data_IF_085025192195
#
_entry.id   IF_085025192195
#
_cell.length_a   1.000
_cell.length_b   1.000
_cell.length_c   1.000
_cell.angle_alpha   90.00
_cell.angle_beta   90.00
_cell.angle_gamma   90.00
#
_symmetry.space_group_name_H-M   'P 1'
#
loop_
_entity.id
_entity.type
_entity.pdbx_description
1 polymer ?
#
# COMPACT_ATOMS: atom_id res chain seq x y z
N UNK A 1 75.65 29.33 16.75
CA UNK A 1 74.38 29.35 15.80
C UNK A 1 73.41 28.49 16.54
N UNK A 2 72.43 28.74 17.47
CA UNK A 2 71.57 27.89 17.42
C UNK A 2 70.59 27.61 16.10
N UNK A 3 70.21 26.66 15.62
CA UNK A 3 69.27 25.89 14.47
C UNK A 3 68.26 25.88 15.30
N UNK A 4 66.94 26.38 15.10
CA UNK A 4 65.70 25.89 15.31
C UNK A 4 64.88 25.10 14.44
N UNK A 5 65.15 23.97 14.52
CA UNK A 5 64.39 22.80 13.77
C UNK A 5 62.99 23.38 14.27
N UNK A 6 62.14 23.50 12.94
CA UNK A 6 60.58 23.50 13.40
C UNK A 6 60.16 21.94 13.42
N UNK A 7 58.96 22.32 14.54
CA UNK A 7 58.28 21.15 15.19
C UNK A 7 57.65 20.12 13.64
N UNK A 8 57.84 19.21 14.33
CA UNK A 8 57.41 18.25 13.01
C UNK A 8 55.88 18.38 12.81
N UNK A 9 55.14 18.39 11.33
CA UNK A 9 53.70 18.78 11.08
C UNK A 9 53.01 17.78 12.10
N UNK A 10 51.68 18.00 12.39
CA UNK A 10 50.76 16.92 13.31
C UNK A 10 50.44 15.68 12.67
N UNK A 11 50.55 14.59 13.16
CA UNK A 11 50.23 13.61 12.94
C UNK A 11 49.00 13.77 12.27
N UNK A 12 48.75 12.68 10.20
CA UNK A 12 47.72 12.84 10.02
C UNK A 12 46.38 11.53 11.02
N UNK A 13 45.46 12.71 11.30
CA UNK A 13 44.17 11.79 11.99
C UNK A 13 42.98 11.44 10.55
N UNK A 14 42.21 10.36 10.36
CA UNK A 14 41.40 9.81 9.76
C UNK A 14 40.47 9.39 10.40
N UNK A 15 39.28 9.78 10.71
CA UNK A 15 38.02 9.33 10.72
C UNK A 15 36.93 9.34 9.20
N UNK A 16 36.36 7.94 9.20
CA UNK A 16 35.53 7.52 8.01
C UNK A 16 34.54 6.79 8.76
N UNK A 17 33.01 7.55 8.47
CA UNK A 17 32.14 6.69 8.98
C UNK A 17 30.90 6.53 7.55
N UNK A 18 30.82 5.43 7.42
CA UNK A 18 30.08 4.44 6.25
C UNK A 18 27.93 4.98 6.47
N UNK A 19 28.03 5.65 4.93
CA UNK A 19 26.42 6.06 5.39
C UNK A 19 25.59 5.65 4.09
N UNK A 20 24.45 5.18 4.12
CA UNK A 20 23.54 5.52 3.63
C UNK A 20 23.03 6.43 2.36
N UNK A 21 23.40 6.31 1.29
CA UNK A 21 23.09 7.29 -0.05
C UNK A 21 21.19 7.93 0.35
N UNK A 22 21.48 9.67 0.52
CA UNK A 22 20.12 10.15 0.39
C UNK A 22 19.30 10.03 -0.75
N UNK A 23 19.89 9.63 -2.10
CA UNK A 23 19.24 9.45 -2.87
C UNK A 23 18.84 8.23 -3.22
N UNK A 24 17.67 8.00 -3.12
CA UNK A 24 16.48 7.32 -3.13
C UNK A 24 16.47 6.29 -4.19
N UNK A 25 17.36 6.66 -5.31
CA UNK A 25 16.75 6.15 -6.79
C UNK A 25 17.78 4.86 -7.03
N UNK A 26 19.41 5.51 -5.55
CA UNK A 26 20.28 4.72 -5.92
C UNK A 26 20.08 3.49 -4.59
N UNK A 27 21.24 2.90 -4.99
CA UNK A 27 21.45 1.23 -4.36
C UNK A 27 22.88 1.61 -3.48
N UNK A 28 23.54 2.73 -3.77
CA UNK A 28 24.90 3.03 -2.86
C UNK A 28 24.99 3.80 -2.38
N UNK A 29 26.08 3.74 -1.25
CA UNK A 29 26.12 3.79 0.25
C UNK A 29 26.78 5.55 -0.27
N UNK A 30 27.22 5.85 0.99
CA UNK A 30 28.48 6.94 0.89
C UNK A 30 29.55 7.09 2.05
N UNK A 31 30.39 7.28 2.14
CA UNK A 31 31.54 7.45 3.17
C UNK A 31 31.85 8.98 3.29
N UNK A 32 31.40 9.44 4.74
CA UNK A 32 32.10 10.57 5.23
C UNK A 32 33.06 10.82 5.72
N UNK A 33 34.29 11.07 5.34
CA UNK A 33 35.81 11.63 5.66
C UNK A 33 35.93 13.01 6.57
N UNK A 34 36.63 12.77 7.55
CA UNK A 34 37.19 13.92 8.48
C UNK A 34 38.73 13.64 8.49
N UNK A 35 39.27 14.28 8.25
CA UNK A 35 40.98 14.38 7.93
C UNK A 35 41.55 15.22 9.06
N UNK A 36 42.29 15.51 9.91
CA UNK A 36 42.75 16.73 10.83
C UNK A 36 44.61 16.30 10.91
N UNK A 37 45.22 17.38 10.71
CA UNK A 37 46.40 17.02 11.07
C UNK A 37 47.19 17.46 9.56
N UNK A 38 48.42 16.89 9.15
CA UNK A 38 49.24 17.22 7.98
C UNK A 38 49.07 18.61 7.38
N UNK A 39 48.97 18.38 6.44
CA UNK A 39 49.30 19.49 5.18
C UNK A 39 48.22 19.32 3.79
N UNK A 40 47.32 20.09 3.77
CA UNK A 40 46.53 20.25 2.15
C UNK A 40 47.30 20.56 1.36
N UNK A 41 46.81 19.92 0.21
CA UNK A 41 45.74 19.09 -0.10
C UNK A 41 46.14 17.62 -0.24
N UNK A 42 44.99 17.33 0.61
CA UNK A 42 44.80 15.27 1.02
C UNK A 42 44.88 14.78 -0.49
N UNK A 43 45.48 13.82 -1.04
CA UNK A 43 45.49 12.94 -1.82
C UNK A 43 44.65 11.26 -1.09
N UNK A 44 43.11 11.54 -1.53
CA UNK A 44 42.26 10.01 -0.73
C UNK A 44 41.96 9.11 -1.31
N UNK A 45 42.33 7.86 -1.55
CA UNK A 45 42.51 7.02 -2.43
C UNK A 45 41.08 5.80 -1.37
N UNK A 46 40.78 5.43 -1.42
CA UNK A 46 39.27 4.25 -1.55
C UNK A 46 39.79 2.72 -2.28
N UNK A 47 39.82 2.09 -1.65
CA UNK A 47 40.33 0.83 -2.75
C UNK A 47 39.11 -0.33 -2.32
N UNK A 48 38.18 -0.74 -2.76
CA UNK A 48 37.48 -1.50 -2.30
C UNK A 48 38.11 -3.57 -2.63
N UNK A 49 38.51 -3.93 -1.08
CA UNK A 49 38.99 -4.77 -0.91
C UNK A 49 38.68 -6.09 -1.40
N UNK A 50 37.65 -6.27 -2.28
CA UNK A 50 37.33 -7.32 -3.30
C UNK A 50 37.35 -7.14 -4.98
N UNK A 51 36.77 -6.26 -5.04
CA UNK A 51 36.56 -5.52 -6.49
C UNK A 51 38.08 -5.15 -7.14
N UNK A 52 38.98 -4.74 -6.18
CA UNK A 52 39.97 -3.64 -6.32
C UNK A 52 39.65 -2.60 -7.16
N UNK A 53 38.29 -1.74 -7.04
CA UNK A 53 37.94 -0.84 -7.73
C UNK A 53 38.42 0.28 -6.65
N UNK A 54 38.55 1.43 -7.28
CA UNK A 54 39.34 2.42 -7.02
C UNK A 54 38.32 3.72 -7.24
N UNK A 55 38.22 4.69 -5.52
CA UNK A 55 37.57 6.18 -5.79
C UNK A 55 38.55 6.93 -5.28
N UNK A 56 39.31 8.23 -5.87
CA UNK A 56 40.25 8.68 -5.82
C UNK A 56 40.05 10.08 -5.86
N UNK A 57 40.17 11.27 -5.02
CA UNK A 57 40.09 12.65 -4.67
C UNK A 57 41.16 13.40 -4.47
N UNK A 58 41.59 14.60 -4.72
CA UNK A 58 42.55 15.49 -4.21
C UNK A 58 41.77 16.36 -3.20
N UNK A 59 41.75 16.86 -2.13
CA UNK A 59 41.07 17.35 -1.19
C UNK A 59 41.94 18.43 -0.45
N UNK A 60 40.95 19.68 -1.04
CA UNK A 60 41.37 20.83 -0.27
C UNK A 60 40.93 21.09 1.36
N UNK A 61 39.71 20.69 1.80
CA UNK A 61 38.59 20.03 3.15
C UNK A 61 39.31 19.23 4.15
N UNK A 62 39.26 19.39 5.02
CA UNK A 62 39.22 18.23 6.01
C UNK A 62 37.68 17.76 6.24
N UNK A 63 37.06 18.25 5.42
CA UNK A 63 35.99 17.10 5.53
C UNK A 63 35.53 16.90 4.02
N UNK A 64 34.90 15.48 3.50
CA UNK A 64 34.88 15.55 2.68
C UNK A 64 33.46 14.19 2.46
N UNK A 65 32.61 13.90 1.75
CA UNK A 65 31.46 12.97 1.05
C UNK A 65 31.89 11.89 -0.06
N UNK A 66 32.49 10.64 0.13
CA UNK A 66 32.05 9.91 -0.85
C UNK A 66 31.09 9.66 -1.55
N UNK A 67 30.14 9.80 -2.48
CA UNK A 67 29.13 9.59 -3.04
C UNK A 67 29.11 8.72 -4.01
N UNK A 68 27.96 7.71 -4.26
CA UNK A 68 27.99 6.83 -4.97
C UNK A 68 28.45 5.30 -4.56
N UNK A 69 28.88 4.85 -3.51
CA UNK A 69 30.04 4.20 -3.25
C UNK A 69 29.16 2.65 -3.09
N UNK A 70 29.83 1.88 -3.82
CA UNK A 70 28.90 0.21 -3.97
C UNK A 70 29.39 -0.73 -2.44
N UNK A 71 28.47 -0.71 -2.19
CA UNK A 71 28.70 -2.14 -0.68
C UNK A 71 29.90 -3.25 -0.80
N UNK A 72 30.41 -2.56 0.40
CA UNK A 72 31.53 -3.80 0.80
C UNK A 72 32.41 -2.81 1.09
N UNK A 73 33.86 -3.47 1.70
CA UNK A 73 34.82 -2.79 2.76
C UNK A 73 36.08 -2.14 1.87
N UNK A 74 36.09 -1.21 2.06
CA UNK A 74 37.31 -0.33 1.36
C UNK A 74 38.44 -0.30 2.69
N UNK A 75 39.84 -0.44 1.95
CA UNK A 75 40.80 0.25 2.68
C UNK A 75 41.19 1.75 2.27
N UNK A 76 40.85 2.86 3.45
CA UNK A 76 41.72 4.35 3.16
C UNK A 76 43.05 4.72 3.04
N UNK A 77 43.33 5.36 2.07
CA UNK A 77 44.53 5.87 2.26
C UNK A 77 44.75 6.89 1.59
N UNK A 78 45.54 8.50 2.35
CA UNK A 78 45.87 9.35 2.79
C UNK A 78 47.10 9.88 2.42
N UNK A 79 47.04 10.48 1.61
CA UNK A 79 48.42 11.53 1.37
C UNK A 79 48.49 13.08 1.64
N UNK A 80 49.21 13.58 2.62
CA UNK A 80 49.19 14.95 2.52
C UNK A 80 50.04 15.71 1.28
N UNK A 81 50.31 17.00 0.99
CA UNK A 81 51.46 17.75 0.22
C UNK A 81 52.84 17.40 0.48
N UNK A 82 53.08 17.42 1.72
CA UNK A 82 54.55 16.82 2.19
C UNK A 82 54.91 15.33 1.69
N UNK A 83 53.85 14.63 0.90
CA UNK A 83 54.18 13.32 0.76
C UNK A 83 53.64 12.34 1.59
N UNK A 84 53.49 13.03 2.95
CA UNK A 84 53.42 11.71 4.31
C UNK A 84 52.13 11.06 4.01
N UNK A 85 52.49 9.72 4.06
CA UNK A 85 50.91 8.26 4.17
C UNK A 85 51.21 7.93 5.27
N UNK A 86 52.11 7.82 6.62
CA UNK A 86 51.40 7.81 7.66
C UNK A 86 50.39 8.49 8.04
N UNK A 87 49.04 8.13 8.86
CA UNK A 87 48.15 8.55 9.74
C UNK A 87 47.62 7.15 10.21
N UNK A 88 47.46 7.66 11.50
CA UNK A 88 46.19 7.09 12.62
C UNK A 88 45.13 7.46 12.88
N UNK A 89 43.85 6.38 13.02
CA UNK A 89 42.19 6.56 12.61
C UNK A 89 41.83 5.09 11.48
N UNK A 90 41.25 5.78 10.89
CA UNK A 90 40.24 4.78 10.22
C UNK A 90 41.03 4.07 9.03
N UNK A 91 41.23 2.74 9.23
CA UNK A 91 42.37 2.63 7.84
C UNK A 91 41.48 1.65 7.01
N UNK A 92 39.97 1.46 7.28
CA UNK A 92 38.84 0.42 6.80
C UNK A 92 37.74 1.12 7.08
N UNK A 93 36.92 1.20 6.45
CA UNK A 93 35.26 1.20 6.26
C UNK A 93 34.38 0.35 5.45
N UNK A 94 33.41 -0.14 5.98
CA UNK A 94 33.02 -0.56 5.37
C UNK A 94 31.03 -0.16 5.20
N UNK A 95 30.69 -0.29 3.69
CA UNK A 95 29.39 0.50 2.99
C UNK A 95 28.50 -0.77 3.32
N UNK A 96 27.49 -0.82 4.30
CA UNK A 96 26.62 -1.87 3.94
C UNK A 96 25.38 -1.88 2.95
N UNK A 97 25.47 -2.81 2.26
CA UNK A 97 24.24 -3.53 1.11
C UNK A 97 22.89 -2.22 1.14
N UNK A 98 22.91 -1.82 0.23
CA UNK A 98 21.08 -0.75 0.46
C UNK A 98 20.38 -1.57 -0.65
N UNK A 99 19.18 -1.17 -0.87
CA UNK A 99 18.04 -1.11 -2.12
C UNK A 99 17.12 -0.09 -2.51
N UNK A 100 16.82 0.03 -2.97
CA UNK A 100 16.26 1.31 -3.62
C UNK A 100 14.49 0.91 -3.62
N UNK A 101 13.84 1.25 -3.21
CA UNK A 101 12.19 1.20 -3.83
C UNK A 101 11.99 1.59 -4.87
N UNK A 102 11.49 0.90 -6.10
CA UNK A 102 10.75 1.03 -7.02
C UNK A 102 9.53 1.31 -7.02
N UNK A 103 8.47 0.35 -7.45
CA UNK A 103 7.24 0.40 -7.21
C UNK A 103 6.46 -0.18 -5.91
N UNK A 104 5.46 0.43 -5.79
CA UNK A 104 4.43 -0.75 -5.02
C UNK A 104 3.07 -1.29 -5.83
N UNK A 105 2.91 -2.43 -6.00
CA UNK A 105 1.91 -2.94 -6.42
C UNK A 105 1.00 -3.68 -5.59
N UNK A 106 -0.62 -4.26 -5.82
CA UNK A 106 -1.78 -4.84 -5.21
C UNK A 106 -1.99 -5.71 -5.80
N UNK A 107 -2.29 -6.68 -4.96
CA UNK A 107 -2.55 -8.11 -5.20
C UNK A 107 -3.92 -8.46 -4.36
N UNK A 108 -5.57 -8.23 -4.86
CA UNK A 108 -6.91 -8.52 -4.06
C UNK A 108 -6.25 -10.22 -3.91
N UNK A 109 -6.54 -10.53 -2.78
CA UNK A 109 -6.97 -11.93 -2.28
C UNK A 109 -8.30 -12.06 -2.11
N UNK A 110 -9.06 -11.38 -1.42
CA UNK A 110 -10.49 -11.18 -1.38
C UNK A 110 -11.32 -10.21 -1.27
N UNK A 111 -11.77 -9.71 -2.46
CA UNK A 111 -12.54 -8.85 -2.69
C UNK A 111 -13.96 -8.30 -1.28
N UNK A 112 -13.78 -6.93 -1.33
CA UNK A 112 -15.08 -6.71 -0.35
C UNK A 112 -15.81 -6.98 -0.44
N UNK A 113 -16.69 -7.21 0.30
CA UNK A 113 -18.19 -7.58 0.07
C UNK A 113 -19.02 -6.51 0.96
N UNK A 114 -20.63 -6.07 1.66
CA UNK A 114 -21.23 -5.79 2.32
C UNK A 114 -21.09 -5.80 3.76
N UNK A 115 -20.28 -7.07 4.18
CA UNK A 115 -20.47 -7.91 5.15
C UNK A 115 -19.13 -7.78 5.76
N UNK A 116 -17.83 -7.61 4.82
CA UNK A 116 -16.54 -8.18 4.27
C UNK A 116 -15.55 -7.29 3.86
N UNK A 117 -14.55 -7.15 4.91
CA UNK A 117 -13.70 -5.96 4.11
C UNK A 117 -12.79 -6.40 3.17
N UNK A 118 -11.69 -6.01 2.56
CA UNK A 118 -11.03 -6.75 1.53
C UNK A 118 -10.28 -6.56 1.94
N UNK A 119 -9.05 -8.10 1.56
CA UNK A 119 -8.08 -8.71 2.27
C UNK A 119 -6.85 -8.33 0.60
N UNK A 120 -6.19 -7.45 0.67
CA UNK A 120 -5.16 -6.94 0.30
C UNK A 120 -3.53 -7.60 0.18
N UNK A 121 -2.86 -8.35 -0.59
CA UNK A 121 -1.11 -8.48 -0.76
C UNK A 121 -0.94 -7.17 -1.12
N UNK A 122 -0.18 -6.30 -0.54
CA UNK A 122 0.83 -5.36 -0.84
C UNK A 122 2.17 -5.56 -1.50
N UNK A 123 2.88 -5.63 -2.35
CA UNK A 123 4.52 -5.96 -2.92
C UNK A 123 4.70 -4.40 -3.30
N UNK A 124 6.33 -4.50 -2.81
CA UNK A 124 6.98 -3.38 -2.59
C UNK A 124 8.14 -4.23 -3.60
N UNK A 125 8.22 -3.79 -5.19
CA UNK A 125 9.44 -3.95 -5.92
C UNK A 125 10.53 -3.40 -5.46
N UNK A 126 12.14 -3.61 -5.27
CA UNK A 126 13.57 -2.94 -4.84
C UNK A 126 14.34 -3.61 -5.83
N UNK A 127 15.10 -2.84 -5.94
CA UNK A 127 16.77 -3.29 -6.47
C UNK A 127 17.85 -3.34 -5.90
N UNK A 128 18.64 -3.53 -6.43
CA UNK A 128 18.83 -5.40 -6.79
C UNK A 128 18.12 -5.95 -6.35
N UNK A 129 18.21 -5.92 -5.01
CA UNK A 129 17.72 -7.43 -3.89
C UNK A 129 17.01 -6.57 -2.66
N UNK A 130 16.22 -6.73 -1.82
CA UNK A 130 15.64 -6.94 -0.89
C UNK A 130 16.62 -7.80 0.48
N UNK A 131 17.17 -6.42 1.41
CA UNK A 131 18.83 -7.08 2.02
C UNK A 131 17.71 -6.95 3.58
N UNK A 132 17.82 -8.62 3.82
CA UNK A 132 17.11 -9.00 5.46
C UNK A 132 17.91 -7.94 6.56
N UNK A 133 16.81 -7.80 7.49
CA UNK A 133 17.32 -6.93 8.39
C UNK A 133 17.08 -5.34 8.22
N UNK A 134 17.01 -4.87 7.40
CA UNK A 134 16.41 -3.32 7.24
C UNK A 134 15.14 -3.19 7.51
N UNK A 135 14.36 -3.73 7.53
CA UNK A 135 12.96 -2.93 7.73
C UNK A 135 12.32 -1.97 7.09
N UNK A 136 11.31 -2.72 6.37
CA UNK A 136 10.28 -1.42 6.01
C UNK A 136 9.17 -0.90 6.48
N UNK A 137 8.35 0.10 6.63
CA UNK A 137 7.66 0.64 7.22
C UNK A 137 6.70 0.83 6.64
N UNK A 138 5.53 0.06 6.57
CA UNK A 138 4.42 0.72 5.94
C UNK A 138 3.36 1.24 6.81
N UNK A 139 3.02 2.03 5.87
CA UNK A 139 2.11 3.15 6.17
C UNK A 139 0.72 3.15 5.39
N UNK A 140 -0.46 2.49 6.01
CA UNK A 140 -1.78 2.81 5.45
C UNK A 140 -2.88 3.78 5.96
N UNK A 141 -3.06 4.91 5.38
CA UNK A 141 -4.05 6.14 5.64
C UNK A 141 -5.11 6.00 4.71
N UNK A 142 -6.39 6.09 4.87
CA UNK A 142 -7.97 6.18 4.76
C UNK A 142 -7.76 7.78 3.99
N UNK A 143 -8.57 8.22 3.00
CA UNK A 143 -8.65 9.47 1.88
C UNK A 143 -9.12 10.33 3.41
N UNK A 144 -9.87 10.15 4.28
CA UNK A 144 -10.72 10.78 5.10
C UNK A 144 -9.93 10.72 6.56
N UNK A 145 -8.66 10.19 6.56
CA UNK A 145 -8.04 10.41 7.06
C UNK A 145 -8.65 9.72 9.07
N UNK A 146 -8.98 9.00 8.80
CA UNK A 146 -10.13 8.04 10.00
C UNK A 146 -9.07 7.21 10.73
N UNK A 147 -8.60 6.44 9.54
CA UNK A 147 -8.08 5.00 9.56
C UNK A 147 -6.49 5.29 9.50
N UNK A 148 -5.96 4.86 9.75
CA UNK A 148 -3.72 5.11 9.55
C UNK A 148 -3.62 3.47 10.67
N UNK A 149 -2.65 3.41 9.95
CA UNK A 149 -1.56 2.16 10.42
C UNK A 149 -0.41 2.24 10.15
N UNK A 150 0.38 1.74 10.74
CA UNK A 150 1.79 1.70 10.65
C UNK A 150 2.14 -0.06 11.18
N UNK A 151 3.19 -0.31 10.03
CA UNK A 151 3.20 -1.39 9.74
C UNK A 151 4.91 -2.05 10.01
N UNK A 152 5.39 -2.86 10.54
CA UNK A 152 7.06 -2.72 10.43
C UNK A 152 7.61 -4.02 10.02
N UNK A 153 7.70 -4.39 8.90
CA UNK A 153 8.13 -5.88 8.50
C UNK A 153 9.61 -5.80 7.71
N UNK A 154 10.16 -6.88 7.97
CA UNK A 154 11.18 -7.41 7.05
C UNK A 154 11.03 -8.48 5.99
N UNK A 155 10.04 -7.75 5.32
CA UNK A 155 9.81 -8.39 4.12
C UNK A 155 9.31 -7.23 2.86
N UNK A 156 8.96 -7.80 1.50
CA UNK A 156 9.37 -6.41 0.89
C UNK A 156 7.31 -6.90 0.52
N UNK A 157 6.63 -8.03 0.91
CA UNK A 157 5.40 -8.61 0.87
C UNK A 157 4.18 -7.81 2.26
N UNK A 158 3.55 -7.75 2.17
CA UNK A 158 2.50 -7.30 3.43
C UNK A 158 1.21 -7.54 3.05
N UNK A 159 0.87 -8.36 3.94
CA UNK A 159 -0.62 -8.93 3.87
C UNK A 159 -1.53 -8.33 4.77
N UNK A 160 -2.63 -7.78 4.46
CA UNK A 160 -3.61 -6.73 5.03
C UNK A 160 -4.64 -7.83 4.75
N UNK A 161 -5.28 -8.88 6.21
CA UNK A 161 -6.13 -9.41 6.16
C UNK A 161 -6.71 -9.41 7.64
N UNK A 162 -7.74 -10.16 8.10
CA UNK A 162 -8.55 -10.12 9.53
C UNK A 162 -8.46 -8.62 9.84
N UNK A 163 -8.25 -8.34 10.56
CA UNK A 163 -8.09 -6.90 11.64
C UNK A 163 -7.63 -5.44 10.66
N UNK A 164 -6.58 -6.30 9.23
CA UNK A 164 -6.13 -5.02 8.84
C UNK A 164 -6.76 -5.21 7.74
N UNK A 165 -7.55 -6.00 7.45
CA UNK A 165 -8.53 -6.13 6.00
C UNK A 165 -8.92 -4.41 5.51
N UNK A 166 -8.70 -4.20 4.36
CA UNK A 166 -9.41 -2.83 4.33
C UNK A 166 -10.80 -2.60 3.91
N UNK A 167 -11.64 -1.38 4.53
CA UNK A 167 -12.83 -0.96 4.42
C UNK A 167 -12.99 -0.46 2.61
N UNK A 168 -14.08 -0.78 2.54
CA UNK A 168 -14.56 0.60 1.47
C UNK A 168 -13.88 1.87 1.12
N UNK A 169 -13.08 2.10 0.74
CA UNK A 169 -12.97 3.32 0.41
C UNK A 169 -11.25 3.70 -0.04
N UNK A 170 -10.61 5.03 -0.48
CA UNK A 170 -9.81 5.38 -0.89
C UNK A 170 -8.84 5.46 0.15
N UNK A 171 -7.10 4.73 -0.16
CA UNK A 171 -6.68 4.41 0.61
C UNK A 171 -4.84 5.06 0.46
N UNK A 172 -3.84 5.67 0.91
CA UNK A 172 -2.68 5.99 0.92
C UNK A 172 -1.94 5.30 1.29
N UNK A 173 -1.32 4.37 0.62
CA UNK A 173 -0.30 3.34 1.42
C UNK A 173 1.17 3.61 0.59
N UNK A 174 2.04 4.21 1.94
CA UNK A 174 3.42 4.65 2.13
C UNK A 174 4.13 3.60 2.63
N UNK A 175 5.27 2.97 1.85
CA UNK A 175 6.96 2.56 2.49
C UNK A 175 7.43 2.87 2.24
N UNK A 176 8.69 2.95 3.58
CA UNK A 176 9.78 4.15 4.05
C UNK A 176 10.88 3.15 4.25
N UNK A 177 11.90 2.82 3.68
CA UNK A 177 13.00 1.96 4.24
C UNK A 177 13.69 3.09 5.70
N UNK A 178 13.78 2.01 6.59
CA UNK A 178 14.09 3.24 8.06
C UNK A 178 15.39 3.28 7.85
N UNK A 179 16.20 2.48 6.99
CA UNK A 179 17.80 3.33 6.94
C UNK A 179 18.28 4.08 6.00
N UNK A 180 17.39 3.85 5.02
CA UNK A 180 18.02 5.21 3.82
C UNK A 180 16.89 6.38 3.99
N UNK A 181 16.23 6.45 5.21
CA UNK A 181 14.46 7.24 4.93
C UNK A 181 14.07 7.72 3.62
N UNK A 182 14.31 6.61 2.36
CA UNK A 182 13.62 6.78 1.61
C UNK A 182 11.76 6.27 1.55
N UNK A 183 11.06 6.90 0.72
CA UNK A 183 9.73 6.42 1.00
C UNK A 183 9.42 6.51 -0.40
N UNK A 184 8.18 5.76 -0.64
CA UNK A 184 7.48 5.47 -2.11
C UNK A 184 6.23 5.16 -1.32
N UNK A 185 5.06 5.94 -2.13
CA UNK A 185 3.70 5.73 -2.30
C UNK A 185 2.83 5.50 -3.12
N UNK A 186 1.56 5.03 -2.91
CA UNK A 186 0.92 4.45 -3.81
C UNK A 186 -0.81 4.65 -3.35
N UNK A 187 -1.32 5.07 -4.71
CA UNK A 187 -3.14 5.17 -3.78
C UNK A 187 -3.66 3.32 -3.88
N UNK A 188 -4.69 3.60 -3.30
CA UNK A 188 -5.56 1.77 -3.54
C UNK A 188 -7.10 2.43 -3.00
N UNK A 189 -8.03 1.77 -4.17
CA UNK A 189 -9.47 2.08 -4.21
C UNK A 189 -10.23 0.49 -3.81
N UNK A 190 -11.00 0.51 -2.62
CA UNK A 190 -11.63 -0.69 -2.30
C UNK A 190 -12.68 -0.08 -1.98
N UNK A 191 -13.37 -0.42 -3.67
CA UNK A 191 -14.94 -0.35 -4.35
C UNK A 191 -15.81 -0.89 -3.52
N UNK A 192 -16.77 -0.07 -3.65
CA UNK A 192 -17.97 -1.30 -2.99
C UNK A 192 -18.76 -2.17 -3.83
N UNK A 193 -19.09 -3.19 -3.41
CA UNK A 193 -19.99 -3.84 -4.22
C UNK A 193 -21.19 -3.81 -4.16
N UNK A 194 -21.97 -3.12 -3.44
CA UNK A 194 -23.00 -2.68 -3.16
C UNK A 194 -23.63 -1.78 -4.55
N UNK A 195 -22.45 -1.10 -5.58
CA UNK A 195 -22.47 -0.63 -6.78
C UNK A 195 -22.68 -1.69 -7.69
N UNK A 196 -22.57 -2.90 -7.65
CA UNK A 196 -22.06 -3.95 -8.72
C UNK A 196 -23.58 -4.22 -9.18
N UNK A 197 -24.84 -3.99 -8.24
CA UNK A 197 -25.99 -4.70 -8.37
C UNK A 197 -27.12 -3.51 -8.37
N UNK A 198 -28.27 -3.82 -9.18
CA UNK A 198 -29.51 -2.97 -8.88
C UNK A 198 -30.55 -4.24 -9.07
N UNK A 199 -31.59 -3.50 -7.69
CA UNK A 199 -32.90 -4.03 -7.58
C UNK A 199 -33.59 -3.92 -8.94
N UNK A 200 -34.67 -4.39 -9.69
CA UNK A 200 -35.49 -4.05 -10.49
C UNK A 200 -36.75 -4.58 -10.11
N UNK A 201 -37.72 -3.78 -9.56
CA UNK A 201 -39.30 -4.12 -9.20
C UNK A 201 -40.26 -4.11 -10.59
N UNK A 202 -40.08 -5.18 -11.05
CA UNK A 202 -41.51 -5.41 -11.97
C UNK A 202 -42.72 -4.19 -11.30
N UNK A 203 -43.39 -3.97 -13.46
CA UNK A 203 -44.79 -3.68 -13.09
C UNK A 203 -45.09 -4.68 -11.92
N UNK A 204 -46.43 -3.76 -10.91
CA UNK A 204 -47.07 -4.79 -10.60
C UNK A 204 -48.92 -5.15 -11.27
N UNK A 205 -48.74 -6.16 -11.72
CA UNK A 205 -50.00 -7.60 -11.93
C UNK A 205 -51.35 -7.11 -11.04
N UNK A 206 -52.09 -6.03 -11.19
CA UNK A 206 -53.19 -6.16 -10.16
C UNK A 206 -53.66 -7.57 -9.54
N UNK A 207 -54.42 -7.82 -8.80
CA UNK A 207 -55.54 -8.73 -8.33
C UNK A 207 -56.57 -8.66 -9.19
N UNK A 208 -57.25 -9.74 -9.41
CA UNK A 208 -58.42 -9.67 -9.83
C UNK A 208 -59.63 -10.13 -9.39
N UNK A 209 -60.68 -10.06 -10.11
CA UNK A 209 -61.84 -11.03 -9.17
C UNK A 209 -62.30 -12.12 -8.54
N UNK A 210 -60.86 -12.94 -9.15
CA UNK A 210 -60.86 -14.08 -9.18
C UNK A 210 -59.92 -14.42 -7.74
N UNK A 211 -59.13 -13.54 -7.43
CA UNK A 211 -57.82 -13.25 -6.74
C UNK A 211 -57.71 -12.26 -5.89
N UNK A 212 -57.59 -12.17 -4.75
CA UNK A 212 -57.35 -10.66 -3.93
C UNK A 212 -55.73 -10.53 -3.77
N UNK A 213 -54.82 -11.11 -4.62
CA UNK A 213 -53.68 -11.26 -4.25
C UNK A 213 -53.21 -10.26 -5.49
N UNK A 214 -52.24 -9.79 -6.20
CA UNK A 214 -51.65 -9.67 -7.80
C UNK A 214 -50.64 -10.06 -7.33
N UNK A 215 -49.77 -10.09 -8.41
CA UNK A 215 -47.96 -10.38 -8.53
C UNK A 215 -47.10 -8.83 -8.48
N UNK A 216 -46.00 -9.72 -8.36
CA UNK A 216 -45.11 -8.58 -8.19
C UNK A 216 -43.78 -9.58 -8.72
N UNK A 217 -43.02 -9.28 -9.78
CA UNK A 217 -41.58 -9.52 -9.56
C UNK A 217 -40.52 -9.06 -9.31
N UNK A 218 -39.56 -9.58 -8.08
CA UNK A 218 -38.53 -8.85 -7.90
C UNK A 218 -37.02 -9.46 -9.02
N UNK A 219 -36.26 -8.81 -9.48
CA UNK A 219 -35.10 -8.95 -10.08
C UNK A 219 -33.52 -8.25 -9.56
N UNK A 220 -32.51 -9.02 -9.42
CA UNK A 220 -31.66 -8.07 -9.14
C UNK A 220 -30.75 -8.60 -9.94
N UNK A 221 -30.04 -8.01 -11.09
CA UNK A 221 -29.00 -7.80 -11.99
C UNK A 221 -28.00 -6.55 -11.88
N UNK A 222 -26.74 -7.48 -12.44
CA UNK A 222 -25.32 -6.66 -12.42
C UNK A 222 -25.66 -4.88 -13.15
N UNK A 223 -25.17 -4.44 -12.56
CA UNK A 223 -25.43 -3.03 -13.11
C UNK A 223 -24.64 -2.69 -14.36
N UNK A 224 -22.94 -3.57 -14.47
CA UNK A 224 -22.76 -3.62 -15.78
C UNK A 224 -23.11 -4.24 -16.88
N UNK A 225 -24.90 -4.63 -16.93
CA UNK A 225 -25.79 -4.83 -17.73
C UNK A 225 -25.19 -6.46 -18.51
N UNK A 226 -24.25 -7.28 -17.58
CA UNK A 226 -24.24 -8.67 -17.72
C UNK A 226 -25.46 -9.51 -17.23
N UNK A 227 -26.00 -10.64 -18.36
CA UNK A 227 -26.84 -11.71 -17.43
C UNK A 227 -26.43 -12.52 -16.90
N UNK A 228 -25.04 -12.34 -16.02
CA UNK A 228 -24.37 -13.26 -14.94
C UNK A 228 -25.45 -13.96 -14.03
N UNK A 229 -25.47 -15.00 -13.78
CA UNK A 229 -26.42 -15.56 -12.84
C UNK A 229 -25.68 -15.45 -11.41
N UNK A 230 -26.28 -14.56 -10.59
CA UNK A 230 -25.90 -14.74 -9.15
C UNK A 230 -26.54 -15.90 -8.67
N UNK A 231 -26.08 -16.33 -7.31
CA UNK A 231 -25.95 -17.01 -6.42
C UNK A 231 -27.04 -16.97 -5.77
N UNK A 232 -27.98 -16.20 -6.23
CA UNK A 232 -29.89 -15.48 -5.45
C UNK A 232 -29.58 -14.57 -4.44
N UNK A 233 -30.94 -14.31 -4.08
CA UNK A 233 -31.21 -12.94 -3.31
C UNK A 233 -32.10 -13.58 -1.78
N UNK A 234 -32.01 -13.08 -0.88
CA UNK A 234 -33.46 -13.09 0.08
C UNK A 234 -34.02 -11.69 0.18
N UNK A 235 -35.65 -11.64 0.49
CA UNK A 235 -35.85 -10.36 0.25
C UNK A 235 -37.22 -10.44 1.43
N UNK A 236 -37.23 -9.24 1.69
CA UNK A 236 -38.13 -8.91 3.10
C UNK A 236 -39.47 -7.70 2.37
N UNK A 237 -40.85 -8.41 2.19
CA UNK A 237 -41.21 -6.50 2.17
C UNK A 237 -42.29 -6.32 3.22
N UNK A 238 -42.32 -5.32 3.76
CA UNK A 238 -43.05 -4.46 4.65
C UNK A 238 -44.26 -3.78 4.32
N UNK A 239 -45.15 -4.34 4.44
CA UNK A 239 -47.02 -2.93 4.18
C UNK A 239 -47.09 -2.89 5.48
N UNK A 240 -47.36 -1.99 6.49
CA UNK A 240 -48.10 -1.72 7.96
C UNK A 240 -47.68 -2.90 8.96
N UNK A 241 -48.40 -3.85 9.21
CA UNK A 241 -48.34 -5.13 10.05
C UNK A 241 -48.02 -6.31 9.10
N UNK A 242 -48.03 -6.17 7.78
CA UNK A 242 -47.78 -7.07 6.80
C UNK A 242 -46.39 -7.57 6.63
N UNK A 243 -45.79 -8.69 6.59
CA UNK A 243 -44.42 -8.99 5.93
C UNK A 243 -44.27 -10.48 5.59
N UNK A 244 -43.53 -9.76 4.09
CA UNK A 244 -43.33 -11.40 3.42
C UNK A 244 -41.75 -11.29 3.16
N UNK A 245 -41.45 -12.44 3.42
CA UNK A 245 -39.97 -13.15 3.46
C UNK A 245 -39.53 -14.29 2.83
N UNK A 246 -38.62 -14.78 1.84
CA UNK A 246 -38.27 -15.58 1.40
C UNK A 246 -36.85 -15.26 0.53
N UNK A 247 -36.32 -16.61 -0.12
CA UNK A 247 -35.30 -16.50 -0.39
C UNK A 247 -35.39 -17.53 -1.80
N UNK A 248 -34.55 -17.04 -2.66
CA UNK A 248 -34.73 -17.54 -4.38
C UNK A 248 -33.21 -17.61 -4.98
N UNK A 249 -32.74 -18.78 -5.21
CA UNK A 249 -31.60 -19.36 -6.28
C UNK A 249 -31.18 -18.56 -7.42
N UNK A 250 -32.30 -18.12 -7.79
CA UNK A 250 -32.71 -17.41 -9.69
C UNK A 250 -32.35 -15.79 -9.20
N UNK A 251 -32.01 -15.34 -10.44
CA UNK A 251 -31.55 -13.60 -10.41
C UNK A 251 -33.12 -13.15 -10.14
N UNK A 252 -34.06 -13.88 -10.29
CA UNK A 252 -35.81 -13.11 -10.37
C UNK A 252 -36.68 -13.90 -9.38
N UNK A 253 -37.54 -13.35 -8.39
CA UNK A 253 -38.71 -14.27 -7.90
C UNK A 253 -40.20 -13.49 -8.18
N UNK A 254 -40.84 -14.44 -8.17
CA UNK A 254 -42.18 -13.31 -8.66
C UNK A 254 -43.17 -14.03 -7.28
N UNK A 255 -44.13 -12.82 -6.91
CA UNK A 255 -44.26 -13.33 -5.23
C UNK A 255 -46.01 -12.68 -5.73
N UNK A 256 -46.74 -13.32 -4.56
CA UNK A 256 -48.15 -13.00 -4.99
C UNK A 256 -48.39 -12.18 -3.34
N UNK A 257 -49.13 -10.45 -3.69
CA UNK A 257 -49.15 -9.85 -2.59
C UNK A 257 -50.20 -9.24 -2.57
N UNK A 258 -51.61 -8.82 -1.53
CA UNK A 258 -52.47 -8.27 -1.54
C UNK A 258 -52.12 -6.31 -1.43
N UNK A 259 -53.21 -5.87 -1.76
CA UNK A 259 -53.09 -4.84 -2.46
C UNK A 259 -51.99 -3.96 -0.78
N UNK A 260 -51.59 -2.85 -1.15
CA UNK A 260 -50.63 -2.07 -0.08
C UNK A 260 -49.51 -0.86 -0.59
N UNK A 261 -48.59 -0.62 0.10
CA UNK A 261 -47.77 0.21 -0.24
C UNK A 261 -46.43 -0.60 0.51
N UNK A 262 -45.84 -0.92 -0.58
CA UNK A 262 -44.27 -2.01 0.31
C UNK A 262 -43.57 -1.16 0.16
N UNK A 263 -42.36 -1.39 1.30
CA UNK A 263 -41.12 -1.37 1.40
C UNK A 263 -40.49 -2.45 1.20
N UNK A 264 -39.59 -2.62 0.17
CA UNK A 264 -38.88 -4.17 -0.49
C UNK A 264 -37.43 -4.13 0.13
N UNK A 265 -36.83 -4.66 1.18
CA UNK A 265 -35.50 -4.62 0.70
C UNK A 265 -35.29 -5.81 0.43
N UNK A 266 -33.84 -6.30 -0.21
CA UNK A 266 -33.64 -7.60 -0.67
C UNK A 266 -31.70 -7.16 -0.29
N UNK A 267 -31.35 -8.50 0.17
CA UNK A 267 -29.79 -8.85 0.34
C UNK A 267 -30.03 -10.09 -0.57
N UNK A 268 -28.66 -9.55 -1.32
CA UNK A 268 -27.67 -10.46 -2.56
C UNK A 268 -26.73 -11.45 -1.88
N UNK A 269 -27.16 -12.62 -1.98
CA UNK A 269 -26.59 -13.86 -0.80
C UNK A 269 -25.16 -13.83 -1.16
N UNK A 270 -24.44 -13.55 -2.21
CA UNK A 270 -22.52 -13.49 -2.81
C UNK A 270 -22.13 -12.78 -1.71
N UNK A 271 -23.22 -11.19 -2.00
CA UNK A 271 -22.09 -10.14 -1.07
C UNK A 271 -22.78 -9.78 0.07
N UNK A 272 -23.74 -10.08 0.68
CA UNK A 272 -24.65 -9.76 2.24
C UNK A 272 -25.02 -8.30 1.54
N UNK A 273 -25.08 -7.35 0.56
CA UNK A 273 -25.36 -6.38 -0.03
C UNK A 273 -27.10 -6.09 -0.11
N UNK A 274 -27.09 -5.02 0.91
CA UNK A 274 -28.63 -4.86 0.95
C UNK A 274 -29.23 -3.61 -0.18
N UNK A 275 -30.07 -4.47 -0.68
CA UNK A 275 -30.82 -3.22 -2.16
C UNK A 275 -32.37 -2.91 -1.63
N UNK A 276 -32.69 -1.72 -1.50
CA UNK A 276 -33.67 -1.02 -1.29
C UNK A 276 -35.06 -0.54 -2.45
N UNK A 277 -36.30 -0.92 -2.50
CA UNK A 277 -37.04 -0.11 -3.66
C UNK A 277 -38.12 -0.18 -2.29
N UNK A 278 -39.76 0.69 -3.14
CA UNK A 278 -40.79 0.86 -2.64
C UNK A 278 -41.54 0.37 -4.07
N UNK A 279 -42.61 -0.18 -3.46
CA UNK A 279 -43.74 -0.56 -4.41
C UNK A 279 -45.53 -0.25 -4.29
N UNK A 280 -46.13 -0.17 -4.74
CA UNK A 280 -47.47 0.19 -4.43
C UNK A 280 -48.62 -1.52 -5.39
N UNK A 281 -48.97 -1.93 -4.63
CA UNK A 281 -49.60 -3.14 -5.17
C UNK A 281 -51.50 -2.29 -5.01
N UNK A 282 -52.09 -2.42 -6.22
CA UNK A 282 -53.59 -1.89 -6.22
C UNK A 282 -54.35 -2.54 -5.82
N UNK A 283 -55.46 -2.39 -5.04
CA UNK A 283 -56.69 -2.60 -5.00
C UNK A 283 -57.23 -3.83 -6.25
N UNK A 284 -58.21 -5.16 -5.89
CA UNK A 284 -58.64 -5.42 -7.00
C UNK A 284 -59.79 -4.22 -7.51
N UNK A 285 -60.40 -4.63 -8.63
CA UNK A 285 -61.23 -3.79 -8.85
C UNK A 285 -62.94 -4.19 -8.14
N UNK A 286 -63.58 -3.23 -7.96
CA UNK A 286 -64.86 -3.50 -6.52
C UNK A 286 -65.95 -4.92 -8.01
N UNK A 287 -66.25 -5.63 -7.30
CA UNK A 287 -67.20 -6.23 -7.81
C UNK A 287 -68.32 -5.40 -7.99
N UNK A 288 -69.06 -5.50 -9.08
CA UNK A 288 -70.40 -5.22 -9.76
C UNK A 288 -71.42 -6.08 -8.56
N UNK A 289 -71.97 -4.75 -8.03
CA UNK A 289 -72.98 -5.09 -7.40
C UNK A 289 -74.25 -5.04 -8.50
N UNK A 290 -74.98 -5.92 -8.65
CA UNK A 290 -75.94 -6.22 -10.10
C UNK A 290 -77.33 -6.16 -8.76
#
# INVERSE_FOLDING_TARGET
DKVLMPEPPAAIQVTATPLYSKDCTQEKGEIALHISGGQAPYKVRLVHQTTKSELSETLNSSVYTFTGVTAGSYTIEVQDAAGCSRYEGTTSVTVQPSFALKNISFETLKKATCERKEEVLVKVAVTPQYVKGTWLKYIITSEDKKYRREIRLDDTSLQLNGSEALGVGKYHIEVLNEQTQCSIGEDYDVKSVAEDYRLVVGTPVKATCASDKGLLTLSVIPKDGTLAKISGFSYRLTAGSTVVTGTTTDNSTTLQLPAGFYQIEVTVAETGCKLYDKVLMLEPPTAIQV
#
